data_IF_182934495748
#
_entry.id   IF_182934495748
#
_cell.length_a   1.000
_cell.length_b   1.000
_cell.length_c   1.000
_cell.angle_alpha   90.00
_cell.angle_beta   90.00
_cell.angle_gamma   90.00
#
_symmetry.space_group_name_H-M   'P 1'
#
loop_
_entity.id
_entity.type
_entity.pdbx_description
1 polymer ?
#
# COMPACT_ATOMS: atom_id res chain seq x y z
N UNK A 1 -67.13 0.58 29.69
CA UNK A 1 -66.85 0.70 27.72
C UNK A 1 -65.49 1.40 27.98
N UNK A 2 -65.89 3.07 28.09
CA UNK A 2 -64.79 3.73 28.18
C UNK A 2 -63.81 3.22 28.19
N UNK A 3 -63.36 3.15 29.62
CA UNK A 3 -62.49 2.56 30.22
C UNK A 3 -61.14 1.44 29.65
N UNK A 4 -61.92 0.01 28.83
CA UNK A 4 -61.42 -0.42 28.08
C UNK A 4 -60.84 0.12 26.47
N UNK A 5 -61.68 0.80 26.38
CA UNK A 5 -60.88 1.28 25.06
C UNK A 5 -59.32 2.31 25.70
N UNK A 6 -59.55 3.14 26.39
CA UNK A 6 -58.60 3.76 26.67
C UNK A 6 -56.99 3.00 27.10
N UNK A 7 -57.36 1.91 27.85
CA UNK A 7 -56.39 0.68 28.20
C UNK A 7 -56.13 0.29 26.78
N UNK A 8 -56.53 0.03 25.49
CA UNK A 8 -55.93 -0.68 24.26
C UNK A 8 -55.54 0.39 23.54
N UNK A 9 -56.20 1.75 23.36
CA UNK A 9 -55.37 2.61 23.11
C UNK A 9 -53.91 3.20 23.30
N UNK A 10 -53.96 2.63 24.76
CA UNK A 10 -52.41 3.23 25.55
C UNK A 10 -51.20 1.97 25.44
N UNK A 11 -51.78 0.72 25.36
CA UNK A 11 -50.87 -0.69 24.22
C UNK A 11 -50.42 -0.42 23.16
N UNK A 12 -51.57 0.23 22.30
CA UNK A 12 -51.15 0.49 20.88
C UNK A 12 -50.55 1.20 21.12
N UNK A 13 -49.97 2.35 21.58
CA UNK A 13 -49.13 3.13 21.39
C UNK A 13 -47.79 2.90 22.18
N UNK A 14 -47.85 2.03 23.09
CA UNK A 14 -46.56 1.57 23.93
C UNK A 14 -46.03 0.88 22.97
N UNK A 15 -46.60 -0.03 22.32
CA UNK A 15 -46.03 -1.42 21.17
C UNK A 15 -45.54 -0.59 19.66
N UNK A 16 -46.00 0.30 19.32
CA UNK A 16 -45.82 1.52 18.24
C UNK A 16 -44.72 1.95 18.40
N UNK A 17 -44.53 2.29 19.78
CA UNK A 17 -43.08 3.16 20.23
C UNK A 17 -41.88 1.96 20.02
N UNK A 18 -41.65 0.76 20.92
CA UNK A 18 -41.23 0.31 20.86
C UNK A 18 -40.57 -0.32 19.35
N UNK A 19 -41.70 -0.44 18.49
CA UNK A 19 -41.20 -0.97 17.32
C UNK A 19 -40.46 0.40 16.42
N UNK A 20 -41.12 2.22 16.76
CA UNK A 20 -39.93 2.63 16.23
C UNK A 20 -38.58 2.97 17.01
N UNK A 21 -38.85 2.08 18.23
CA UNK A 21 -37.01 2.73 18.94
C UNK A 21 -36.14 1.40 17.91
N UNK A 22 -36.74 0.07 18.13
CA UNK A 22 -36.29 -0.90 17.03
C UNK A 22 -35.45 -0.53 15.98
N UNK A 23 -37.00 -0.02 14.92
CA UNK A 23 -36.45 0.75 13.74
C UNK A 23 -34.87 1.72 14.01
N UNK A 24 -35.14 2.68 14.63
CA UNK A 24 -34.33 3.20 14.84
C UNK A 24 -32.86 2.74 15.50
N UNK A 25 -33.09 1.62 15.91
CA UNK A 25 -31.57 0.84 16.39
C UNK A 25 -31.11 0.43 14.98
N UNK A 26 -32.55 -0.58 14.16
CA UNK A 26 -31.84 -1.37 12.74
C UNK A 26 -31.19 -0.19 11.79
N UNK A 27 -31.90 1.34 12.11
CA UNK A 27 -31.24 2.19 11.17
C UNK A 27 -29.80 2.49 11.28
N UNK A 28 -29.32 2.29 12.32
CA UNK A 28 -28.28 3.28 12.88
C UNK A 28 -27.12 2.00 13.02
N UNK A 29 -27.25 0.76 13.29
CA UNK A 29 -26.65 -0.23 13.03
C UNK A 29 -26.41 -0.69 11.55
N UNK A 30 -26.81 0.12 10.29
CA UNK A 30 -27.01 -0.41 9.29
C UNK A 30 -26.11 0.99 8.48
N UNK A 31 -26.09 2.07 9.06
CA UNK A 31 -25.33 3.33 8.84
C UNK A 31 -23.23 2.64 8.81
N UNK A 32 -23.46 2.24 10.47
CA UNK A 32 -22.56 1.54 11.14
C UNK A 32 -21.86 0.73 9.71
N UNK A 33 -22.67 -0.43 9.70
CA UNK A 33 -22.32 -1.46 8.58
C UNK A 33 -21.60 -0.89 7.13
N UNK A 34 -22.54 -0.22 6.81
CA UNK A 34 -22.28 0.76 5.58
C UNK A 34 -20.43 1.76 5.59
N UNK A 35 -20.43 2.59 6.49
CA UNK A 35 -19.36 2.80 6.67
C UNK A 35 -18.28 1.87 7.25
N UNK A 36 -18.20 1.00 7.89
CA UNK A 36 -17.17 -0.55 7.85
C UNK A 36 -17.28 -0.91 6.75
N UNK A 37 -18.62 -1.03 5.43
CA UNK A 37 -17.97 -1.66 4.32
C UNK A 37 -17.25 -0.45 3.53
N UNK A 38 -17.64 0.29 3.88
CA UNK A 38 -16.78 1.97 2.34
C UNK A 38 -14.99 2.10 3.07
N UNK A 39 -15.15 1.65 4.89
CA UNK A 39 -13.60 1.67 5.16
C UNK A 39 -13.29 0.84 4.72
N UNK A 40 -13.21 -0.76 4.49
CA UNK A 40 -12.74 -1.86 4.15
C UNK A 40 -12.43 -1.99 2.70
N UNK A 41 -13.69 -1.19 1.76
CA UNK A 41 -13.20 -1.11 0.54
C UNK A 41 -11.90 -0.17 0.20
N UNK A 42 -11.96 1.01 1.02
CA UNK A 42 -10.77 1.70 0.78
C UNK A 42 -9.44 0.97 1.43
N UNK A 43 -9.38 0.34 2.06
CA UNK A 43 -8.65 -0.42 3.00
C UNK A 43 -7.68 -1.71 1.44
N UNK A 44 -8.85 -2.26 0.97
CA UNK A 44 -8.43 -3.34 0.21
C UNK A 44 -7.80 -2.47 -1.50
N UNK A 45 -8.50 -1.08 -1.68
CA UNK A 45 -7.62 -0.25 -3.11
C UNK A 45 -5.97 0.14 -2.70
N UNK A 46 -6.21 0.90 -1.30
CA UNK A 46 -4.75 1.22 -0.56
C UNK A 46 -3.89 -0.83 -1.02
N UNK A 47 -4.13 -1.63 -0.54
CA UNK A 47 -3.37 -2.74 -0.47
C UNK A 47 -3.15 -3.28 -1.58
N UNK A 48 -4.25 -2.98 -2.91
CA UNK A 48 -3.94 -3.94 -4.04
C UNK A 48 -2.71 -2.71 -4.59
N UNK A 49 -2.70 -1.17 -4.71
CA UNK A 49 -1.77 0.06 -4.70
C UNK A 49 -0.67 -0.75 -4.30
N UNK A 50 -0.63 -0.97 -3.11
CA UNK A 50 0.87 -1.05 -2.41
C UNK A 50 1.67 -2.32 -3.12
N UNK A 51 0.58 -3.28 -3.18
CA UNK A 51 1.45 -4.68 -4.33
C UNK A 51 1.93 -4.06 -5.35
N UNK A 52 1.06 -3.39 -6.25
CA UNK A 52 1.57 -3.16 -7.47
C UNK A 52 2.81 -2.21 -7.32
N UNK A 53 2.76 -1.30 -6.59
CA UNK A 53 4.01 -0.59 -6.32
C UNK A 53 5.09 -1.28 -5.62
N UNK A 54 5.25 -2.20 -5.08
CA UNK A 54 6.42 -3.64 -4.35
C UNK A 54 6.81 -4.18 -5.23
N UNK A 55 5.83 -4.81 -6.22
CA UNK A 55 6.28 -5.57 -7.87
C UNK A 55 6.78 -4.53 -8.66
N UNK A 56 6.42 -3.18 -8.52
CA UNK A 56 7.59 -2.36 -9.58
C UNK A 56 8.69 -2.18 -9.05
N UNK A 57 8.71 -2.08 -7.40
CA UNK A 57 9.80 -1.16 -6.86
C UNK A 57 11.10 -2.85 -7.15
N UNK A 58 10.50 -3.96 -6.90
CA UNK A 58 11.23 -5.45 -7.31
C UNK A 58 11.83 -5.24 -8.82
N UNK A 59 11.16 -5.29 -9.88
CA UNK A 59 11.64 -5.06 -11.04
C UNK A 59 12.68 -4.11 -11.27
N UNK A 60 12.56 -2.83 -10.90
CA UNK A 60 13.23 -1.86 -10.54
C UNK A 60 14.56 -2.24 -10.19
N UNK A 61 14.41 -2.69 -9.06
CA UNK A 61 15.93 -3.62 -8.37
C UNK A 61 16.63 -4.43 -9.44
N UNK A 62 16.10 -5.29 -9.57
CA UNK A 62 16.44 -6.49 -10.86
C UNK A 62 17.42 -6.01 -11.99
N UNK A 63 16.71 -4.67 -12.72
CA UNK A 63 17.31 -3.87 -13.92
C UNK A 63 18.09 -3.48 -13.03
N UNK A 64 18.62 -2.57 -11.85
CA UNK A 64 19.54 -1.95 -11.38
C UNK A 64 20.85 -3.08 -11.33
N UNK A 65 20.55 -4.39 -10.77
CA UNK A 65 21.62 -5.47 -10.51
C UNK A 65 22.27 -5.44 -11.85
N UNK A 66 21.15 -5.99 -12.83
CA UNK A 66 21.55 -6.11 -14.40
C UNK A 66 22.53 -5.46 -14.74
N UNK A 67 21.91 -3.51 -14.66
CA UNK A 67 23.13 -2.95 -15.08
C UNK A 67 24.44 -2.44 -14.09
N UNK A 68 24.56 -2.70 -13.05
CA UNK A 68 25.71 -3.13 -11.85
C UNK A 68 26.75 -4.19 -12.62
N UNK A 69 26.24 -4.93 -13.02
CA UNK A 69 27.14 -6.40 -13.36
C UNK A 69 27.42 -6.15 -14.55
N UNK A 70 26.48 -5.53 -15.44
CA UNK A 70 27.48 -4.96 -17.36
C UNK A 70 28.39 -3.67 -16.74
N UNK A 71 27.97 -2.75 -15.83
CA UNK A 71 28.97 -1.58 -16.15
C UNK A 71 30.10 -2.45 -14.79
N UNK A 72 29.89 -3.57 -14.15
CA UNK A 72 31.16 -4.35 -13.93
C UNK A 72 32.58 -4.65 -14.57
N UNK A 73 31.58 -5.62 -15.75
CA UNK A 73 32.50 -5.92 -16.82
C UNK A 73 32.88 -4.82 -17.78
N UNK A 74 32.27 -4.28 -18.23
CA UNK A 74 32.30 -3.26 -18.65
C UNK A 74 34.16 -2.27 -18.38
N UNK A 75 33.81 -1.97 -16.99
CA UNK A 75 34.56 -1.10 -16.47
C UNK A 75 35.91 -1.83 -16.36
N UNK A 76 35.93 -3.63 -16.16
CA UNK A 76 37.31 -4.44 -16.14
C UNK A 76 37.93 -4.30 -17.45
N UNK A 77 37.17 -4.65 -18.49
CA UNK A 77 37.55 -4.30 -20.03
C UNK A 77 38.05 -3.07 -20.27
N UNK A 78 37.95 -1.74 -19.98
CA UNK A 78 38.51 -0.44 -20.32
C UNK A 78 39.59 -1.07 -19.60
N UNK A 79 40.00 -1.33 -17.91
CA UNK A 79 40.75 -1.17 -16.83
C UNK A 79 42.44 -2.12 -17.71
N UNK A 80 41.95 -3.35 -18.67
CA UNK A 80 42.73 -4.47 -19.28
C UNK A 80 43.24 -3.38 -20.65
N UNK A 81 42.72 -2.83 -21.12
CA UNK A 81 42.78 -1.90 -22.21
C UNK A 81 43.80 -1.24 -21.65
N UNK A 82 43.42 -0.19 -21.09
CA UNK A 82 44.24 0.97 -20.24
C UNK A 82 45.61 0.19 -19.66
N UNK A 83 45.92 -0.63 -18.87
CA UNK A 83 47.19 -1.61 -18.72
C UNK A 83 47.83 -2.21 -19.37
N UNK A 84 47.39 -2.76 -20.78
CA UNK A 84 47.93 -3.49 -21.81
C UNK A 84 48.73 -1.98 -22.86
N UNK A 85 47.88 -1.46 -22.96
CA UNK A 85 48.05 -0.59 -23.77
C UNK A 85 49.56 1.11 -23.15
N UNK A 86 50.61 0.57 -23.90
CA UNK A 86 52.07 1.43 -23.80
C UNK A 86 51.13 2.85 -23.25
N UNK A 87 50.56 3.54 -24.45
CA UNK A 87 49.83 4.82 -24.53
C UNK A 87 49.64 5.24 -22.94
N UNK A 88 48.80 4.57 -22.25
CA UNK A 88 47.98 4.65 -21.18
C UNK A 88 48.93 4.69 -19.87
N UNK A 89 49.95 3.93 -19.79
CA UNK A 89 51.52 3.63 -19.15
C UNK A 89 51.72 4.90 -18.93
N UNK A 90 51.05 5.84 -17.21
CA UNK A 90 51.75 6.92 -16.81
C UNK A 90 52.98 6.75 -16.47
N UNK A 91 54.10 7.90 -17.11
CA UNK A 91 55.13 8.07 -16.90
C UNK A 91 55.88 7.95 -15.28
N UNK A 92 55.32 6.87 -14.61
CA UNK A 92 56.26 6.96 -13.11
C UNK A 92 58.02 6.62 -13.22
N UNK A 93 58.24 7.76 -13.94
CA UNK A 93 59.87 8.07 -14.11
C UNK A 93 60.15 7.97 -12.36
N UNK A 94 60.55 6.92 -12.14
CA UNK A 94 61.33 7.04 -10.81
C UNK A 94 61.63 8.11 -9.91
N UNK A 95 60.38 7.99 -8.68
CA UNK A 95 60.68 8.50 -7.32
C UNK A 95 61.05 7.35 -6.64
N UNK A 96 62.49 6.71 -6.73
CA UNK A 96 63.70 5.94 -6.55
C UNK A 96 64.97 6.33 -6.58
N UNK A 97 65.63 7.59 -6.04
CA UNK A 97 67.05 7.84 -5.61
C UNK A 97 66.93 7.76 -4.57
N UNK A 98 67.79 6.95 -3.94
CA UNK A 98 68.74 6.44 -2.60
C UNK A 98 70.00 7.02 -3.30
#
# INVERSE_FOLDING_TARGET
HLSGILSSKAERARSAMMNADMDAVEAENQVELEEKTRLINQVLELQHTLEDLSARVDAVKEENLKLKSENQVLGQYIENLMSASSVFQTTDTKSKRK
#
